data_IF_553526925709
#
_entry.id   IF_553526925709
#
_cell.length_a   1.000
_cell.length_b   1.000
_cell.length_c   1.000
_cell.angle_alpha   90.00
_cell.angle_beta   90.00
_cell.angle_gamma   90.00
#
_symmetry.space_group_name_H-M   'P 1'
#
loop_
_entity.id
_entity.type
_entity.pdbx_description
1 polymer ?
#
# COMPACT_ATOMS: atom_id res chain seq x y z
N UNK A 1 30.25 -8.40 40.27
CA UNK A 1 30.04 -7.10 39.92
C UNK A 1 28.49 -7.05 39.22
N UNK A 2 27.19 -6.28 40.00
CA UNK A 2 25.96 -6.14 40.28
C UNK A 2 25.65 -5.19 38.89
N UNK A 3 24.85 -6.05 37.85
CA UNK A 3 24.20 -5.52 37.18
C UNK A 3 23.03 -4.46 36.78
N UNK A 4 22.96 -3.02 37.06
CA UNK A 4 22.07 -2.14 36.92
C UNK A 4 21.31 -2.20 36.15
N UNK A 5 20.19 -2.75 36.17
CA UNK A 5 19.17 -3.03 35.39
C UNK A 5 18.15 -2.49 35.66
N UNK A 6 17.59 -1.41 35.88
CA UNK A 6 16.01 -0.94 35.73
C UNK A 6 16.09 0.71 36.25
N UNK A 7 15.44 1.51 34.93
CA UNK A 7 14.84 2.24 35.46
C UNK A 7 13.64 2.62 34.50
N UNK A 8 13.84 1.88 33.32
CA UNK A 8 13.04 2.03 31.77
C UNK A 8 11.84 1.50 31.74
N UNK A 9 11.43 0.72 32.47
CA UNK A 9 10.27 -0.16 32.72
C UNK A 9 9.51 0.16 33.79
N UNK A 10 9.59 1.19 34.91
CA UNK A 10 8.63 1.83 35.37
C UNK A 10 7.96 3.02 35.18
N UNK A 11 8.80 3.47 34.39
CA UNK A 11 8.23 4.78 34.06
C UNK A 11 6.90 4.61 32.32
N UNK A 12 7.66 3.36 31.65
CA UNK A 12 6.18 3.15 30.85
C UNK A 12 5.25 2.48 31.48
N UNK A 13 4.94 1.80 32.96
CA UNK A 13 3.73 1.03 33.34
C UNK A 13 3.24 2.57 33.96
N UNK A 14 3.63 3.83 34.01
CA UNK A 14 3.23 4.79 35.07
C UNK A 14 1.89 5.77 33.37
N UNK A 15 2.90 5.76 32.57
CA UNK A 15 2.55 6.25 31.41
C UNK A 15 0.31 5.76 30.91
N UNK A 16 0.95 4.27 31.19
CA UNK A 16 0.18 3.44 30.38
C UNK A 16 -1.17 3.10 31.26
N UNK A 17 -1.56 3.98 32.85
CA UNK A 17 -2.52 4.01 33.62
C UNK A 17 -3.34 5.09 33.34
N UNK A 18 -3.06 5.64 32.34
CA UNK A 18 -4.12 6.70 32.07
C UNK A 18 -4.52 6.67 30.71
N UNK A 19 -4.02 5.62 30.24
CA UNK A 19 -5.51 5.91 29.09
C UNK A 19 -5.87 4.30 28.67
N UNK A 20 -7.40 4.02 29.22
CA UNK A 20 -7.78 2.71 28.61
C UNK A 20 -7.97 2.70 27.38
N UNK A 21 -8.07 1.29 27.13
CA UNK A 21 -8.00 0.98 25.72
C UNK A 21 -9.25 1.63 25.06
N UNK A 22 -10.41 1.87 25.25
CA UNK A 22 -11.29 2.03 24.85
C UNK A 22 -11.12 4.03 24.41
N UNK A 23 -10.48 4.56 25.11
CA UNK A 23 -10.29 5.83 24.83
C UNK A 23 -9.82 6.03 23.86
N UNK A 24 -8.71 4.91 23.78
CA UNK A 24 -7.10 4.99 22.66
C UNK A 24 -8.61 4.71 21.05
N UNK A 25 -8.95 3.32 21.09
CA UNK A 25 -9.83 3.68 20.26
C UNK A 25 -10.59 4.38 19.67
N UNK A 26 -11.44 4.79 20.78
CA UNK A 26 -12.43 5.95 20.22
C UNK A 26 -11.74 7.15 19.73
N UNK A 27 -10.59 7.99 20.34
CA UNK A 27 -9.40 8.88 19.84
C UNK A 27 -8.95 8.01 18.19
N UNK A 28 -8.79 7.05 17.89
CA UNK A 28 -8.30 6.69 16.34
C UNK A 28 -9.59 6.70 15.53
N UNK A 29 -10.84 5.99 15.92
CA UNK A 29 -12.24 6.11 15.52
C UNK A 29 -12.63 7.35 15.24
N UNK A 30 -12.20 8.34 16.06
CA UNK A 30 -12.55 10.13 15.81
C UNK A 30 -11.60 10.67 14.40
N UNK A 31 -10.16 10.36 14.49
CA UNK A 31 -9.42 10.23 13.84
C UNK A 31 -9.60 10.09 12.52
N UNK A 32 -10.07 8.77 11.97
CA UNK A 32 -10.54 8.19 10.94
C UNK A 32 -11.73 8.83 10.50
N UNK A 33 -12.95 9.00 11.13
CA UNK A 33 -13.67 9.98 10.59
C UNK A 33 -13.68 11.39 10.18
N UNK A 34 -12.96 11.80 10.99
CA UNK A 34 -11.90 13.29 10.34
C UNK A 34 -11.70 13.11 8.74
N UNK A 35 -10.96 11.90 8.91
CA UNK A 35 -9.63 11.66 7.54
C UNK A 35 -10.50 11.49 6.71
N UNK A 36 -11.62 10.65 6.75
CA UNK A 36 -12.71 10.04 5.62
C UNK A 36 -13.57 11.33 5.51
N UNK A 37 -14.03 12.00 5.92
CA UNK A 37 -14.80 13.17 5.39
C UNK A 37 -13.91 14.34 5.26
N UNK A 38 -13.24 14.88 5.38
CA UNK A 38 -12.20 15.24 4.48
C UNK A 38 -11.76 14.61 2.99
N UNK A 39 -11.50 13.43 3.02
CA UNK A 39 -11.40 12.76 1.46
C UNK A 39 -12.88 12.93 0.86
N UNK A 40 -13.78 12.39 1.30
CA UNK A 40 -15.29 12.35 0.81
C UNK A 40 -15.40 13.65 0.27
N UNK A 41 -14.85 15.03 1.03
CA UNK A 41 -15.46 16.30 0.62
C UNK A 41 -14.45 16.48 -0.88
N UNK A 42 -12.96 16.14 -0.63
CA UNK A 42 -12.02 16.15 -1.79
C UNK A 42 -12.56 15.75 -2.86
N UNK A 43 -12.65 14.03 -2.86
CA UNK A 43 -13.50 13.00 -4.54
C UNK A 43 -14.56 13.70 -4.67
N UNK A 44 -15.63 14.20 -3.84
CA UNK A 44 -16.97 14.07 -4.38
C UNK A 44 -16.76 16.19 -4.80
N UNK A 45 -15.84 16.89 -4.79
CA UNK A 45 -15.29 17.70 -5.05
C UNK A 45 -14.37 18.14 -6.64
N UNK A 46 -14.13 16.88 -6.72
CA UNK A 46 -13.30 16.06 -7.59
C UNK A 46 -14.13 15.47 -9.15
N UNK A 47 -13.40 15.24 -9.97
CA UNK A 47 -13.56 14.87 -11.13
C UNK A 47 -12.76 14.04 -12.33
N UNK A 48 -12.80 13.24 -13.09
CA UNK A 48 -11.63 12.40 -13.52
C UNK A 48 -10.92 13.74 -14.25
N UNK A 49 -9.88 12.63 -14.29
CA UNK A 49 -8.18 13.30 -14.58
C UNK A 49 -7.86 13.16 -16.16
N UNK A 50 -7.00 13.57 -16.58
CA UNK A 50 -6.51 12.96 -18.00
C UNK A 50 -6.27 11.55 -18.18
N UNK A 51 -5.63 10.87 -17.49
CA UNK A 51 -5.21 9.32 -17.67
C UNK A 51 -6.75 8.86 -17.26
N UNK A 52 -7.81 9.54 -16.74
CA UNK A 52 -8.76 8.60 -16.80
C UNK A 52 -10.00 8.58 -17.77
N UNK A 53 -9.69 9.90 -18.60
CA UNK A 53 -10.08 9.69 -19.71
C UNK A 53 -9.89 8.69 -21.20
N UNK A 54 -8.27 8.74 -20.50
CA UNK A 54 -7.62 7.31 -21.32
C UNK A 54 -8.66 5.92 -21.52
N UNK A 55 -8.33 5.85 -19.90
CA UNK A 55 -8.90 4.43 -19.23
C UNK A 55 -10.25 4.07 -19.61
N UNK A 56 -11.33 5.33 -19.40
CA UNK A 56 -12.58 5.02 -19.97
C UNK A 56 -12.82 5.14 -21.53
N UNK A 57 -11.54 5.76 -22.14
CA UNK A 57 -11.87 5.48 -23.58
C UNK A 57 -11.56 4.33 -24.04
N UNK A 58 -10.26 3.68 -23.40
CA UNK A 58 -9.81 2.10 -24.12
C UNK A 58 -11.54 1.10 -23.38
N UNK A 59 -12.16 1.58 -22.18
CA UNK A 59 -13.64 0.75 -22.13
C UNK A 59 -14.76 1.03 -22.84
N UNK A 60 -14.57 2.04 -23.35
CA UNK A 60 -16.08 2.18 -24.20
C UNK A 60 -15.64 1.48 -26.51
N UNK A 61 -14.26 1.81 -26.49
CA UNK A 61 -14.31 1.86 -27.88
C UNK A 61 -13.75 0.00 -27.82
N UNK A 62 -13.38 -0.26 -26.94
CA UNK A 62 -13.07 -2.13 -26.63
C UNK A 62 -14.73 -2.67 -26.73
N UNK A 63 -15.13 -4.05 -26.78
CA UNK A 63 -15.65 -4.94 -27.20
C UNK A 63 -14.88 -5.67 -25.76
N UNK A 64 -15.12 -5.35 -24.28
CA UNK A 64 -15.02 -5.45 -23.15
C UNK A 64 -15.59 -6.81 -22.83
N UNK A 65 -14.53 -7.80 -23.35
CA UNK A 65 -13.87 -9.30 -23.10
C UNK A 65 -13.57 -9.09 -22.00
N UNK A 66 -13.67 -10.44 -21.07
CA UNK A 66 -12.14 -10.61 -20.07
C UNK A 66 -10.72 -10.67 -20.63
N UNK A 67 -10.60 -10.82 -21.89
CA UNK A 67 -9.07 -10.45 -22.41
C UNK A 67 -8.78 -9.43 -22.23
N UNK A 68 -9.73 -8.07 -22.93
CA UNK A 68 -9.27 -7.06 -22.62
C UNK A 68 -9.13 -6.15 -21.19
N UNK A 69 -9.14 -7.23 -20.24
CA UNK A 69 -9.19 -6.88 -18.53
C UNK A 69 -7.69 -7.53 -18.42
N UNK A 70 -6.90 -7.82 -19.46
CA UNK A 70 -5.67 -8.35 -19.01
C UNK A 70 -4.80 -7.79 -20.27
N UNK A 71 -4.78 -6.99 -21.08
CA UNK A 71 -4.20 -5.80 -21.53
C UNK A 71 -3.41 -5.15 -20.68
N UNK A 72 -2.15 -4.64 -21.68
CA UNK A 72 -1.44 -3.53 -20.51
C UNK A 72 -1.84 -2.23 -20.38
N UNK A 73 -1.96 -1.68 -19.86
CA UNK A 73 -2.67 -0.11 -19.15
C UNK A 73 -1.56 0.76 -19.21
N UNK A 74 -0.27 1.43 -20.39
CA UNK A 74 1.04 2.32 -19.74
C UNK A 74 2.17 1.43 -19.28
N UNK A 75 2.06 0.19 -19.92
CA UNK A 75 3.12 -0.99 -19.37
C UNK A 75 2.57 -1.75 -18.02
N UNK A 76 1.44 -1.46 -17.71
CA UNK A 76 0.85 -1.82 -16.50
C UNK A 76 -0.04 -3.03 -16.53
N UNK A 77 0.10 -4.62 -16.06
CA UNK A 77 -0.82 -5.47 -15.72
C UNK A 77 -1.63 -5.37 -14.66
N UNK A 78 -2.88 -4.92 -14.99
CA UNK A 78 -3.51 -4.36 -14.06
C UNK A 78 -5.21 -4.66 -14.12
N UNK A 79 -5.37 -6.54 -14.60
CA UNK A 79 -6.83 -6.91 -14.59
C UNK A 79 -7.86 -6.41 -13.70
N UNK A 80 -7.55 -6.10 -12.23
CA UNK A 80 -8.86 -5.63 -11.59
C UNK A 80 -8.87 -4.40 -11.56
N UNK A 81 -7.89 -3.18 -11.97
CA UNK A 81 -8.44 -2.65 -12.24
C UNK A 81 -8.88 -1.62 -13.87
N UNK A 82 -8.63 -2.50 -14.51
CA UNK A 82 -8.78 -2.33 -16.02
C UNK A 82 -10.71 -3.03 -15.58
N UNK A 83 -11.09 -4.18 -15.17
CA UNK A 83 -12.37 -4.42 -14.71
C UNK A 83 -13.37 -3.42 -14.17
N UNK A 84 -12.37 -3.45 -13.09
CA UNK A 84 -13.24 -1.94 -12.27
C UNK A 84 -13.57 -0.71 -13.34
N UNK A 85 -13.07 -0.50 -14.14
CA UNK A 85 -13.00 0.51 -15.03
C UNK A 85 -13.67 0.39 -16.18
N UNK A 86 -14.42 -0.71 -16.71
CA UNK A 86 -15.27 -1.41 -17.41
C UNK A 86 -16.78 -1.89 -16.96
N UNK A 87 -16.63 -2.06 -15.35
CA UNK A 87 -17.86 -2.14 -14.54
C UNK A 87 -18.10 -0.61 -14.31
N UNK A 88 -17.63 0.32 -14.24
CA UNK A 88 -18.37 1.55 -13.97
C UNK A 88 -18.93 2.32 -15.35
N UNK A 89 -17.55 1.75 -16.48
CA UNK A 89 -18.55 2.35 -18.15
C UNK A 89 -19.77 1.79 -17.99
N UNK A 90 -20.16 0.67 -17.41
CA UNK A 90 -21.22 -0.35 -17.74
C UNK A 90 -22.22 0.64 -17.15
N UNK A 91 -22.58 0.46 -15.95
CA UNK A 91 -23.12 1.10 -14.55
C UNK A 91 -23.30 2.08 -14.83
N UNK A 92 -22.99 3.07 -15.28
CA UNK A 92 -22.86 4.49 -15.07
C UNK A 92 -22.35 5.74 -15.87
N UNK A 93 -21.87 5.75 -17.32
CA UNK A 93 -21.46 6.13 -18.39
C UNK A 93 -21.02 7.57 -17.34
N UNK A 94 -19.74 7.92 -17.29
CA UNK A 94 -18.96 9.17 -17.24
C UNK A 94 -19.69 9.68 -15.78
N UNK A 95 -20.45 8.93 -14.99
CA UNK A 95 -21.15 9.69 -13.60
C UNK A 95 -20.03 9.22 -12.59
N UNK A 96 -19.15 10.44 -12.34
CA UNK A 96 -18.14 10.14 -10.81
C UNK A 96 -18.81 9.99 -9.86
N UNK A 97 -20.01 10.17 -9.08
CA UNK A 97 -20.66 9.40 -8.03
C UNK A 97 -20.32 8.23 -7.77
N UNK A 98 -20.16 6.91 -8.84
CA UNK A 98 -19.97 5.47 -8.38
C UNK A 98 -17.95 4.95 -7.92
N UNK A 99 -17.10 5.80 -9.20
CA UNK A 99 -15.69 5.94 -8.72
C UNK A 99 -15.22 6.76 -7.79
N UNK A 100 -16.17 8.24 -7.53
CA UNK A 100 -15.84 8.64 -5.89
C UNK A 100 -16.05 7.91 -4.76
N UNK A 101 -17.31 7.12 -4.71
CA UNK A 101 -17.75 6.21 -3.34
C UNK A 101 -16.88 5.03 -3.54
N UNK A 102 -16.82 4.41 -4.46
CA UNK A 102 -15.75 3.24 -4.45
C UNK A 102 -13.80 3.92 -3.91
N UNK A 103 -13.13 4.75 -4.31
CA UNK A 103 -12.05 5.13 -3.91
C UNK A 103 -12.43 5.52 -2.20
N UNK A 104 -13.36 6.02 -2.06
CA UNK A 104 -13.60 6.30 -0.61
C UNK A 104 -13.97 5.12 -0.11
N UNK A 105 -14.32 4.17 -0.28
CA UNK A 105 -15.04 2.50 0.52
C UNK A 105 -13.44 2.06 0.31
N UNK A 106 -12.81 2.02 -0.55
CA UNK A 106 -11.03 1.50 -0.80
C UNK A 106 -10.10 2.23 0.92
N UNK A 107 -10.58 3.73 0.14
CA UNK A 107 -9.67 4.54 1.93
C UNK A 107 -9.93 3.81 3.05
N UNK A 108 -11.41 4.05 2.73
CA UNK A 108 -11.77 3.62 4.66
C UNK A 108 -11.50 1.94 4.84
N UNK A 109 -11.63 1.03 4.07
CA UNK A 109 -11.01 0.05 3.97
C UNK A 109 -9.37 -0.29 4.63
N UNK A 110 -8.42 0.50 3.76
CA UNK A 110 -6.94 0.35 3.80
C UNK A 110 -6.86 0.90 5.05
N UNK A 111 -7.33 2.49 5.54
CA UNK A 111 -7.39 2.78 6.67
C UNK A 111 -7.49 1.99 7.99
N UNK A 112 -8.93 1.39 8.19
CA UNK A 112 -9.05 0.24 8.95
C UNK A 112 -8.17 -0.73 8.81
N UNK A 113 -7.62 -1.44 7.61
CA UNK A 113 -6.56 -2.24 7.67
C UNK A 113 -5.30 -1.88 8.32
N UNK A 114 -4.72 -0.34 8.34
CA UNK A 114 -4.01 0.00 9.05
C UNK A 114 -3.68 0.25 10.59
N UNK A 115 -5.45 0.33 11.05
CA UNK A 115 -5.46 0.37 12.48
C UNK A 115 -5.26 -1.08 13.13
N UNK A 116 -5.41 -1.96 12.07
CA UNK A 116 -5.14 -3.78 12.26
C UNK A 116 -3.87 -3.88 12.30
N UNK A 117 -3.33 -3.50 11.40
CA UNK A 117 -1.53 -3.80 11.57
C UNK A 117 -1.21 -2.95 12.50
N UNK A 118 -1.04 -1.76 13.30
CA UNK A 118 -0.81 -1.25 14.17
C UNK A 118 -1.63 -1.94 15.36
N UNK A 119 -2.34 -2.32 15.90
CA UNK A 119 -2.75 -3.45 17.07
C UNK A 119 -2.65 -4.64 16.99
N UNK A 120 -1.88 -5.26 15.56
CA UNK A 120 -1.74 -6.49 15.67
C UNK A 120 0.25 -6.45 15.99
N UNK A 121 0.79 -5.03 15.41
CA UNK A 121 2.18 -4.81 16.28
C UNK A 121 1.72 -4.58 17.73
N UNK A 122 1.61 -3.87 17.88
CA UNK A 122 1.90 -2.95 19.91
C UNK A 122 0.86 -4.19 20.50
N UNK A 123 -0.15 -5.03 20.17
CA UNK A 123 -0.64 -6.41 20.85
C UNK A 123 -1.87 -5.93 21.56
N UNK A 124 -1.98 -4.54 21.94
CA UNK A 124 -2.76 -3.82 22.61
C UNK A 124 -3.31 -2.92 22.28
N UNK A 125 -4.33 -2.03 22.72
CA UNK A 125 -4.67 -0.80 22.23
C UNK A 125 -4.10 0.04 23.33
N UNK A 126 -3.12 1.18 22.85
CA UNK A 126 -2.02 1.61 23.92
C UNK A 126 -1.81 3.25 22.90
N UNK A 127 -1.60 4.21 23.98
CA UNK A 127 -1.37 5.43 22.89
C UNK A 127 -0.31 5.81 22.05
N UNK A 128 0.83 4.80 22.23
CA UNK A 128 1.89 4.98 21.03
C UNK A 128 1.20 4.65 19.76
N UNK A 129 -0.55 4.15 19.07
CA UNK A 129 -0.38 3.90 18.11
C UNK A 129 -1.02 4.99 17.43
N UNK A 130 -1.22 5.77 18.28
CA UNK A 130 -1.98 7.25 17.96
C UNK A 130 -1.35 8.13 16.78
N UNK A 131 0.11 7.93 17.21
CA UNK A 131 1.11 9.14 16.13
C UNK A 131 1.27 8.18 14.49
N UNK A 132 1.84 7.13 14.27
CA UNK A 132 2.00 6.59 12.88
C UNK A 132 0.48 6.45 12.28
N UNK A 133 -0.99 6.58 13.52
CA UNK A 133 -2.09 6.60 12.96
C UNK A 133 -1.98 7.76 12.47
N UNK A 134 -1.82 8.42 12.75
CA UNK A 134 -2.23 10.32 12.86
C UNK A 134 -0.85 11.02 11.18
N UNK A 135 0.34 10.69 11.43
CA UNK A 135 0.90 10.46 10.01
C UNK A 135 0.22 9.83 9.01
N UNK A 136 0.03 8.71 9.29
CA UNK A 136 -0.94 7.75 8.11
C UNK A 136 -2.00 8.77 7.45
N UNK A 137 -2.65 8.91 8.33
CA UNK A 137 -4.52 9.57 7.85
C UNK A 137 -3.88 10.98 7.32
N UNK A 138 -2.78 11.62 7.83
CA UNK A 138 -2.82 13.66 7.73
C UNK A 138 -1.64 13.43 7.01
N UNK A 139 -0.76 12.88 6.28
CA UNK A 139 0.26 12.94 5.28
C UNK A 139 -0.49 13.52 4.28
N UNK A 140 0.03 14.72 3.39
CA UNK A 140 0.04 15.13 2.35
C UNK A 140 0.55 14.21 0.92
N UNK A 141 1.59 13.57 1.21
CA UNK A 141 2.28 12.82 0.17
C UNK A 141 1.03 12.08 -0.81
N UNK A 142 0.19 11.45 -0.51
CA UNK A 142 -0.40 10.48 -1.13
C UNK A 142 -1.51 11.19 -1.79
N UNK A 143 -2.35 12.55 -1.27
CA UNK A 143 -3.05 13.66 -1.03
C UNK A 143 -4.14 14.06 -2.72
N UNK A 144 -2.91 13.93 -3.80
CA UNK A 144 -2.84 13.95 -5.17
C UNK A 144 -3.68 12.50 -5.64
N UNK A 145 -2.85 11.30 -5.52
CA UNK A 145 -2.94 9.94 -5.93
C UNK A 145 -4.00 9.44 -5.44
N UNK A 146 -4.66 9.92 -4.50
CA UNK A 146 -5.92 9.19 -3.51
C UNK A 146 -7.43 10.07 -4.30
N UNK A 147 -6.90 10.94 -4.85
CA UNK A 147 -8.62 11.37 -5.51
C UNK A 147 -8.45 11.32 -7.13
N UNK A 148 -7.23 10.96 -7.87
CA UNK A 148 -7.23 10.54 -9.31
C UNK A 148 -7.76 9.03 -9.65
N UNK A 149 -8.53 9.01 -9.75
CA UNK A 149 -9.18 7.74 -10.17
C UNK A 149 -8.17 6.71 -10.85
N UNK A 150 -7.68 6.50 -12.21
CA UNK A 150 -6.86 6.24 -12.61
C UNK A 150 -5.66 5.57 -12.19
N UNK A 151 -4.88 6.16 -11.02
CA UNK A 151 -4.19 5.84 -9.99
C UNK A 151 -4.39 5.75 -8.45
N UNK A 152 -5.47 5.47 -8.19
CA UNK A 152 -6.09 5.38 -6.91
C UNK A 152 -6.48 4.19 -7.21
N UNK A 153 -7.43 3.35 -8.47
CA UNK A 153 -7.76 2.36 -8.01
C UNK A 153 -6.73 1.37 -8.40
N UNK A 154 -4.83 1.69 -8.49
CA UNK A 154 -4.15 1.09 -8.07
C UNK A 154 -3.61 1.04 -6.77
N UNK A 155 -3.60 2.24 -6.28
CA UNK A 155 -2.85 2.64 -4.99
C UNK A 155 -3.40 2.17 -3.64
N UNK A 156 -5.02 1.75 -3.70
CA UNK A 156 -5.78 1.87 -2.74
C UNK A 156 -5.95 0.59 -2.81
N UNK A 157 -6.33 -0.49 -3.96
CA UNK A 157 -5.78 -2.11 -3.74
C UNK A 157 -4.70 -2.50 -3.30
N UNK A 158 -3.51 -1.75 -3.07
CA UNK A 158 -2.12 -2.01 -2.93
C UNK A 158 -2.44 -1.92 -1.36
N UNK A 159 -2.46 -0.52 -0.91
CA UNK A 159 -2.56 -0.31 0.71
C UNK A 159 -3.14 -1.13 1.47
N UNK A 160 -4.47 -1.68 0.80
CA UNK A 160 -5.53 -2.62 1.35
C UNK A 160 -4.24 -4.09 1.45
N UNK A 161 -4.08 -4.51 0.78
CA UNK A 161 -3.26 -5.62 0.51
C UNK A 161 -1.94 -5.57 1.37
N UNK A 162 -1.51 -4.72 1.62
CA UNK A 162 -0.13 -4.25 2.28
C UNK A 162 -0.84 -4.22 3.66
N UNK A 163 -1.75 -3.87 4.45
CA UNK A 163 -1.87 -3.69 5.39
C UNK A 163 -2.52 -5.08 6.43
N UNK A 164 -3.47 -5.64 5.37
CA UNK A 164 -3.91 -6.94 5.48
C UNK A 164 -3.24 -8.22 5.69
N UNK A 165 -2.26 -7.91 4.52
CA UNK A 165 -0.93 -9.46 4.37
C UNK A 165 0.43 -9.19 5.74
N UNK A 166 0.77 -8.08 5.68
CA UNK A 166 1.79 -7.85 7.11
C UNK A 166 0.32 -8.34 8.74
N UNK A 167 -0.46 -7.81 8.53
CA UNK A 167 -1.87 -8.13 9.79
C UNK A 167 -1.92 -9.63 10.01
N UNK A 168 -2.11 -10.34 8.60
CA UNK A 168 -2.26 -11.94 8.69
C UNK A 168 -0.63 -12.47 9.17
N UNK A 169 0.58 -12.16 8.42
CA UNK A 169 1.52 -12.42 8.37
C UNK A 169 2.25 -12.14 9.87
N UNK A 170 2.16 -11.14 10.74
CA UNK A 170 2.25 -10.93 12.25
C UNK A 170 1.71 -12.23 12.73
N UNK A 171 0.60 -12.53 12.59
CA UNK A 171 -0.61 -13.00 13.64
C UNK A 171 -0.09 -15.37 13.03
N UNK A 172 0.71 -15.33 11.76
CA UNK A 172 1.12 -16.00 11.70
C UNK A 172 2.48 -16.53 12.13
N UNK A 173 3.61 -15.23 12.46
CA UNK A 173 4.23 -15.33 13.11
C UNK A 173 4.08 -15.01 14.39
N UNK A 174 3.32 -15.28 15.34
CA UNK A 174 2.80 -15.49 16.27
C UNK A 174 2.31 -17.10 17.04
N UNK A 175 1.20 -17.23 16.34
CA UNK A 175 0.44 -18.30 16.30
C UNK A 175 0.95 -19.65 15.63
N UNK A 176 2.01 -18.99 14.56
CA UNK A 176 2.63 -20.38 14.26
C UNK A 176 1.33 -21.29 12.93
N UNK A 177 0.33 -20.74 12.94
CA UNK A 177 -1.26 -21.41 12.18
C UNK A 177 -0.33 -21.01 11.16
N UNK A 178 -0.68 -21.94 10.14
CA UNK A 178 -0.52 -21.82 8.63
C UNK A 178 -1.60 -20.92 7.63
N UNK A 179 -2.71 -20.96 8.31
CA UNK A 179 -4.23 -20.09 7.83
C UNK A 179 -3.68 -18.86 7.36
N UNK A 180 -3.03 -18.26 8.83
CA UNK A 180 -2.42 -16.92 8.41
C UNK A 180 -1.36 -16.75 7.62
N UNK A 181 -0.56 -17.36 7.09
CA UNK A 181 0.25 -17.17 6.01
C UNK A 181 -0.68 -16.85 4.93
N UNK A 182 -1.58 -18.30 4.49
CA UNK A 182 -2.72 -18.44 3.14
C UNK A 182 -3.41 -17.10 3.48
N UNK A 183 -3.34 -16.49 4.41
CA UNK A 183 -4.59 -15.56 4.23
C UNK A 183 -3.61 -13.96 4.12
N UNK A 184 -2.45 -13.95 4.41
CA UNK A 184 -1.41 -13.37 3.89
C UNK A 184 -1.12 -12.95 2.44
N UNK A 185 -0.57 -14.28 1.98
CA UNK A 185 -0.79 -14.59 0.58
C UNK A 185 -1.62 -14.23 -0.44
N UNK A 186 -2.81 -15.00 0.36
CA UNK A 186 -4.61 -14.12 -0.48
C UNK A 186 -4.37 -13.15 -1.09
N UNK A 187 -4.08 -11.95 0.48
CA UNK A 187 -4.37 -10.47 -0.25
C UNK A 187 -2.98 -10.00 -0.71
N UNK A 188 -1.64 -10.70 -0.86
CA UNK A 188 -0.44 -9.96 -1.68
C UNK A 188 -1.58 -10.71 -3.20
N UNK A 189 -2.24 -12.34 -3.50
CA UNK A 189 -2.74 -11.99 -4.57
C UNK A 189 -3.73 -11.13 -5.33
N UNK A 190 -4.35 -10.54 -4.34
CA UNK A 190 -5.35 -9.59 -4.14
C UNK A 190 -4.87 -8.39 -4.89
N UNK A 191 -3.98 -7.46 -4.39
CA UNK A 191 -3.16 -6.88 -5.07
C UNK A 191 -1.66 -6.96 -6.00
N UNK A 192 -1.98 -8.21 -6.83
CA UNK A 192 -0.81 -7.95 -7.58
C UNK A 192 -2.09 -8.14 -8.90
N UNK A 193 -3.23 -8.61 -8.73
CA UNK A 193 -4.68 -8.25 -9.66
C UNK A 193 -4.77 -6.59 -9.92
N UNK A 194 -4.38 -5.62 -9.33
CA UNK A 194 -4.79 -4.16 -9.20
C UNK A 194 -3.05 -3.94 -9.59
N UNK A 195 -2.19 -4.08 -9.13
CA UNK A 195 -0.55 -3.53 -8.68
C UNK A 195 0.53 -4.25 -8.57
N UNK A 196 1.13 -4.63 -9.74
CA UNK A 196 2.41 -5.03 -9.90
C UNK A 196 3.14 -4.87 -8.67
N UNK A 197 3.21 -3.67 -8.34
CA UNK A 197 4.23 -3.21 -6.63
C UNK A 197 4.05 -3.91 -5.53
N UNK A 198 2.63 -4.67 -5.62
CA UNK A 198 1.90 -5.70 -4.79
C UNK A 198 3.12 -6.43 -4.30
N UNK A 199 4.16 -7.17 -5.65
CA UNK A 199 4.88 -8.00 -4.92
C UNK A 199 5.56 -7.44 -3.66
N UNK A 200 6.37 -6.49 -3.82
CA UNK A 200 7.16 -5.30 -2.92
C UNK A 200 6.61 -5.77 -0.85
N UNK A 201 4.93 -6.62 -1.13
CA UNK A 201 4.75 -6.78 -0.23
C UNK A 201 5.54 -8.23 0.72
N UNK A 202 5.89 -9.01 -0.47
CA UNK A 202 6.86 -10.21 -0.19
C UNK A 202 8.19 -9.89 0.44
N UNK A 203 9.00 -8.42 -0.21
CA UNK A 203 9.89 -7.92 1.02
C UNK A 203 9.70 -7.72 1.93
N UNK A 204 9.01 -6.87 2.00
CA UNK A 204 8.27 -6.35 4.16
C UNK A 204 7.84 -7.57 4.51
N UNK A 205 7.05 -9.00 4.16
CA UNK A 205 6.84 -10.23 5.17
C UNK A 205 7.87 -10.56 4.92
N UNK A 206 9.31 -10.71 4.74
CA UNK A 206 10.90 -11.20 4.84
C UNK A 206 11.61 -9.97 5.40
N UNK A 207 11.27 -8.68 5.79
CA UNK A 207 11.90 -7.80 6.45
C UNK A 207 11.37 -7.55 7.91
N UNK A 208 10.38 -8.00 8.20
CA UNK A 208 9.07 -7.89 9.46
C UNK A 208 9.72 -9.48 9.83
N UNK A 209 9.61 -10.77 9.07
CA UNK A 209 10.28 -11.83 9.99
C UNK A 209 11.65 -11.74 10.13
N UNK A 210 12.62 -11.28 9.30
CA UNK A 210 14.22 -11.47 10.04
C UNK A 210 14.51 -10.04 11.45
N UNK A 211 13.62 -9.12 10.93
CA UNK A 211 13.88 -8.14 11.89
C UNK A 211 13.20 -8.48 13.13
N UNK A 212 12.14 -8.85 13.10
CA UNK A 212 11.08 -8.79 14.74
C UNK A 212 11.29 -10.03 15.21
N UNK A 213 11.34 -11.01 14.42
CA UNK A 213 10.93 -12.73 14.52
C UNK A 213 12.16 -13.54 14.19
N UNK A 214 13.04 -12.77 13.51
CA UNK A 214 14.42 -14.06 13.74
C UNK A 214 15.06 -13.60 15.04
N UNK A 215 16.24 -14.57 15.07
CA UNK A 215 17.05 -15.16 16.30
C UNK A 215 18.33 -15.17 15.68
N UNK A 216 19.31 -14.69 16.49
CA UNK A 216 20.98 -14.79 16.20
C UNK A 216 21.22 -13.49 15.39
N UNK A 217 22.68 -13.79 14.76
CA UNK A 217 23.40 -12.74 13.86
C UNK A 217 23.65 -13.21 12.88
N UNK A 218 23.04 -12.60 11.22
CA UNK A 218 24.29 -12.99 10.27
C UNK A 218 23.05 -14.10 9.57
N UNK A 219 24.04 -15.21 9.30
CA UNK A 219 23.50 -16.35 8.58
C UNK A 219 22.66 -16.83 9.50
N UNK A 220 23.19 -17.25 10.74
CA UNK A 220 22.35 -17.91 11.83
C UNK A 220 20.81 -17.08 12.13
N UNK A 221 20.43 -15.84 11.38
CA UNK A 221 19.58 -15.24 11.66
C UNK A 221 19.22 -15.95 10.46
N UNK A 222 19.32 -15.43 9.14
CA UNK A 222 18.16 -16.04 7.99
C UNK A 222 18.14 -17.69 8.45
N UNK A 223 18.70 -18.30 8.61
CA UNK A 223 18.60 -19.86 9.12
C UNK A 223 17.14 -19.83 9.99
N UNK A 224 17.41 -18.81 11.20
CA UNK A 224 15.92 -19.11 11.83
C UNK A 224 14.81 -18.41 11.45
N UNK A 225 14.98 -17.63 10.47
CA UNK A 225 13.50 -16.84 9.95
C UNK A 225 13.27 -18.24 9.02
N UNK A 226 14.07 -18.57 8.24
CA UNK A 226 13.58 -20.04 6.99
C UNK A 226 13.12 -21.02 7.92
N UNK A 227 14.31 -21.84 9.09
CA UNK A 227 13.41 -22.88 10.08
C UNK A 227 12.67 -22.98 10.70
N UNK A 228 11.65 -23.69 10.52
CA UNK A 228 10.20 -24.30 10.93
C UNK A 228 8.71 -23.26 10.38
N UNK A 229 9.80 -22.57 9.59
CA UNK A 229 8.39 -21.32 8.35
C UNK A 229 8.63 -21.89 7.09
N UNK A 230 9.10 -22.68 6.69
CA UNK A 230 9.49 -23.15 5.40
C UNK A 230 7.99 -23.47 4.66
N UNK A 231 6.86 -23.82 5.17
CA UNK A 231 5.45 -24.28 4.83
C UNK A 231 4.72 -22.55 4.02
N UNK A 232 4.68 -21.54 4.93
CA UNK A 232 4.79 -20.39 4.39
C UNK A 232 5.00 -19.64 3.65
N UNK A 233 6.80 -20.07 3.44
CA UNK A 233 7.63 -19.45 1.96
C UNK A 233 7.43 -19.98 0.71
N UNK A 234 6.83 -21.64 1.47
CA UNK A 234 6.62 -22.70 0.18
C UNK A 234 5.63 -21.54 -0.93
N UNK A 235 4.67 -21.47 -0.30
CA UNK A 235 3.53 -20.93 -0.12
C UNK A 235 3.55 -19.22 -1.30
N UNK A 236 4.30 -18.54 -0.60
CA UNK A 236 4.54 -16.76 -0.78
C UNK A 236 5.56 -17.12 -2.23
N UNK A 237 6.30 -18.30 -2.04
CA UNK A 237 7.13 -18.38 -3.48
C UNK A 237 6.93 -19.14 -4.62
N UNK A 238 5.61 -19.76 -4.43
CA UNK A 238 4.86 -20.30 -4.91
C UNK A 238 3.92 -19.29 -5.73
N UNK A 239 3.40 -18.34 -5.25
CA UNK A 239 2.21 -17.34 -5.40
C UNK A 239 3.04 -16.24 -6.29
N UNK A 240 4.57 -15.90 -5.86
CA UNK A 240 5.20 -15.22 -6.74
C UNK A 240 5.49 -15.37 -7.73
N UNK A 241 6.27 -16.94 -8.26
CA UNK A 241 6.47 -17.49 -9.08
C UNK A 241 5.14 -17.64 -10.59
N UNK A 242 4.09 -18.12 -9.67
CA UNK A 242 2.88 -17.93 -11.10
C UNK A 242 2.68 -16.74 -11.38
N UNK A 243 2.73 -15.63 -10.13
CA UNK A 243 2.93 -14.39 -11.03
C UNK A 243 3.69 -13.51 -11.87
N UNK A 244 4.85 -14.11 -11.43
CA UNK A 244 5.84 -13.63 -12.41
C UNK A 244 6.20 -14.48 -13.51
N UNK A 245 5.71 -15.79 -13.44
CA UNK A 245 5.11 -16.43 -15.09
C UNK A 245 4.10 -15.84 -15.78
N UNK A 246 3.19 -15.49 -14.81
CA UNK A 246 1.96 -14.88 -15.85
C UNK A 246 2.31 -13.77 -16.44
N UNK A 247 3.35 -12.84 -15.78
CA UNK A 247 3.60 -10.95 -15.93
C UNK A 247 4.17 -11.29 -17.28
N UNK A 248 5.48 -12.54 -17.30
CA UNK A 248 5.90 -12.50 -18.31
C UNK A 248 5.79 -13.21 -19.87
N UNK A 249 4.30 -13.82 -19.92
CA UNK A 249 3.61 -14.25 -20.72
C UNK A 249 2.55 -13.11 -21.64
N UNK A 250 2.12 -12.38 -20.46
CA UNK A 250 1.02 -11.52 -21.17
C UNK A 250 1.84 -10.22 -21.49
N UNK A 251 2.89 -10.15 -20.30
CA UNK A 251 3.66 -8.27 -20.28
C UNK A 251 4.91 -8.60 -21.50
N UNK A 252 5.05 -9.54 -21.95
CA UNK A 252 6.62 -9.69 -22.67
C UNK A 252 7.16 -8.58 -23.20
N UNK A 253 6.68 -7.04 -23.29
CA UNK A 253 7.48 -6.05 -23.48
C UNK A 253 7.47 -5.12 -22.36
N UNK A 254 8.42 -5.19 -21.19
CA UNK A 254 8.45 -4.76 -20.37
C UNK A 254 9.29 -3.47 -21.12
N UNK A 255 9.36 -3.05 -22.20
CA UNK A 255 10.64 -1.86 -22.70
C UNK A 255 9.65 -0.95 -23.85
N UNK A 256 7.93 -1.46 -24.30
CA UNK A 256 7.48 -0.61 -24.76
C UNK A 256 7.41 0.92 -24.78
N UNK A 257 8.18 1.69 -25.36
CA UNK A 257 8.18 3.13 -25.27
C UNK A 257 7.98 3.90 -23.89
N UNK A 258 8.90 3.74 -23.04
CA UNK A 258 9.95 4.30 -22.16
C UNK A 258 11.55 4.38 -22.24
N UNK A 259 11.49 5.58 -22.83
CA UNK A 259 13.18 6.01 -22.80
C UNK A 259 13.82 5.58 -21.60
N UNK A 260 14.47 4.73 -21.60
CA UNK A 260 15.59 4.38 -20.23
C UNK A 260 16.07 5.90 -19.75
N UNK A 261 15.73 6.65 -19.19
CA UNK A 261 16.73 7.76 -18.46
C UNK A 261 17.82 7.19 -18.36
N UNK A 262 18.71 8.03 -19.14
CA UNK A 262 20.28 7.75 -18.92
C UNK A 262 20.45 8.20 -17.66
N UNK A 263 21.07 6.78 -17.25
CA UNK A 263 22.07 6.43 -16.24
C UNK A 263 21.05 7.30 -14.63
N UNK A 264 20.01 5.82 -14.33
CA UNK A 264 19.25 6.33 -12.72
C UNK A 264 20.99 5.92 -12.15
N UNK A 265 21.21 7.03 -11.68
CA UNK A 265 22.68 7.20 -10.24
C UNK A 265 21.89 7.44 -9.45
N UNK A 266 22.50 7.96 -8.79
CA UNK A 266 22.75 9.00 -7.14
C UNK A 266 22.22 10.11 -7.50
N UNK A 267 21.91 10.74 -8.63
CA UNK A 267 21.68 11.64 -8.74
C UNK A 267 19.66 11.30 -8.85
N UNK A 268 19.39 10.62 -10.02
CA UNK A 268 17.83 10.04 -9.66
C UNK A 268 17.70 9.73 -7.80
N UNK A 269 18.35 9.61 -7.45
CA UNK A 269 18.38 8.72 -5.79
C UNK A 269 17.87 10.32 -4.93
N UNK A 270 18.83 11.10 -4.97
CA UNK A 270 19.31 12.68 -4.40
C UNK A 270 17.42 13.50 -5.19
N UNK A 271 16.92 13.02 -6.28
CA UNK A 271 15.97 14.04 -6.62
C UNK A 271 14.91 13.11 -5.99
N UNK A 272 14.96 11.91 -5.85
CA UNK A 272 13.82 11.25 -5.08
C UNK A 272 13.67 11.56 -3.37
N UNK A 273 14.72 11.72 -3.29
CA UNK A 273 15.07 12.00 -1.34
C UNK A 273 14.45 13.17 -1.07
N UNK A 274 15.29 14.32 -2.01
CA UNK A 274 14.72 15.80 -1.98
C UNK A 274 13.95 16.58 -2.42
N UNK A 275 13.15 16.37 -3.61
CA UNK A 275 11.99 16.71 -4.37
C UNK A 275 11.07 15.71 -4.00
N UNK A 276 10.81 14.49 -3.58
CA UNK A 276 9.67 14.07 -3.67
C UNK A 276 9.52 13.32 -2.36
N UNK A 277 10.35 12.86 -1.63
CA UNK A 277 10.42 12.33 0.02
C UNK A 277 10.53 13.14 0.72
N UNK A 278 10.98 14.18 0.85
CA UNK A 278 11.14 15.57 1.59
C UNK A 278 10.20 16.28 1.41
N UNK A 279 9.77 16.84 0.44
CA UNK A 279 8.53 17.66 0.91
C UNK A 279 7.38 17.11 0.81
N UNK A 280 7.28 15.79 0.49
CA UNK A 280 5.98 14.82 1.07
C UNK A 280 5.52 14.70 2.41
N UNK A 281 6.87 13.89 2.45
CA UNK A 281 6.57 14.15 4.08
C UNK A 281 6.52 15.25 5.19
N UNK A 282 7.03 16.27 4.51
CA UNK A 282 6.85 18.17 5.72
C UNK A 282 5.40 18.79 5.26
N UNK A 283 4.71 18.06 4.04
CA UNK A 283 3.79 19.42 3.43
C UNK A 283 4.17 20.04 2.93
N UNK A 284 5.39 20.25 2.25
CA UNK A 284 5.59 21.25 1.67
C UNK A 284 5.06 21.49 -0.06
N UNK A 285 4.82 22.72 -0.43
CA UNK A 285 4.37 22.97 -1.72
C UNK A 285 4.85 22.54 -2.77
N UNK A 286 4.98 21.61 -2.75
CA UNK A 286 5.99 20.52 -4.06
C UNK A 286 6.30 21.21 -5.52
N UNK A 287 4.56 21.46 -5.90
CA UNK A 287 4.73 22.43 -7.26
C UNK A 287 4.55 23.91 -7.08
N UNK A 288 5.00 24.59 -6.07
CA UNK A 288 4.96 25.97 -6.37
C UNK A 288 6.39 26.14 -6.46
N UNK A 289 7.01 25.27 -6.13
CA UNK A 289 8.54 25.62 -6.51
C UNK A 289 9.50 25.34 -7.67
N UNK A 290 8.46 25.01 -8.55
CA UNK A 290 9.14 24.48 -9.59
C UNK A 290 8.77 25.61 -11.23
N UNK A 291 9.16 26.19 -11.58
CA UNK A 291 8.89 26.71 -12.99
C UNK A 291 8.14 25.39 -13.91
N UNK A 292 7.10 26.15 -14.42
CA UNK A 292 6.21 25.33 -15.09
C UNK A 292 6.67 24.50 -16.49
N UNK A 293 7.72 24.54 -16.51
CA UNK A 293 8.75 24.22 -18.16
C UNK A 293 9.22 23.07 -18.04
N UNK A 294 9.25 22.05 -17.05
CA UNK A 294 9.75 20.92 -16.42
C UNK A 294 8.91 19.87 -17.02
N UNK A 295 9.02 18.68 -17.61
CA UNK A 295 7.91 17.83 -18.81
C UNK A 295 8.10 16.83 -17.33
N UNK A 296 6.12 16.79 -16.82
CA UNK A 296 5.54 15.71 -16.11
C UNK A 296 6.14 14.77 -15.89
N UNK A 297 6.96 14.16 -16.63
CA UNK A 297 7.75 12.82 -17.17
C UNK A 297 8.38 11.75 -15.95
N UNK A 298 8.01 12.59 -14.22
CA UNK A 298 8.27 12.06 -13.37
C UNK A 298 7.40 11.15 -12.14
N UNK A 299 5.70 12.14 -12.64
CA UNK A 299 4.70 11.10 -12.00
C UNK A 299 4.66 9.80 -12.30
N UNK A 300 5.74 9.41 -13.86
CA UNK A 300 5.35 7.64 -14.28
C UNK A 300 6.49 7.13 -13.79
N UNK A 301 6.61 7.12 -12.69
CA UNK A 301 7.27 6.21 -11.89
C UNK A 301 6.48 4.93 -10.52
#
# INVERSE_FOLDING_TARGET
>A
MTAVAAPVERADHAADRRWQPNRVLLVAAGMIVVHLAFRAWAIYGSWYQIDDFNLVSLMYHGDATPVTATETYFGHIMPGGNYLGYLNHRLVHYNWALPATELLIMQAIGVLGFLRLLLALAGRPRPGILPPLAIFLFTSFPAESMTWWSAAINLLPFQIALTFALTAHINYLRTGRLQHAVVADLWVAFGLVFFEKSALIYVLIALVTLCYFAHGRGLTRLRSAIRGRWPALAIYVGTGLLYLTSYLVIGGDFAQGQERPGHPGFQLAKNMVLHVYVPGTLGGPFRWLRPFDEPLSLIHI
#
